data_IF_097247660505
#
_entry.id   IF_097247660505
#
_cell.length_a   1.000
_cell.length_b   1.000
_cell.length_c   1.000
_cell.angle_alpha   90.00
_cell.angle_beta   90.00
_cell.angle_gamma   90.00
#
_symmetry.space_group_name_H-M   'P 1'
#
loop_
_entity.id
_entity.type
_entity.pdbx_description
1 polymer ?
#
# COMPACT_ATOMS: atom_id res chain seq x y z
N UNK A 1 9.83 -11.65 -0.10
CA UNK A 1 11.06 -11.49 -1.17
C UNK A 1 11.69 -12.29 -2.30
N UNK A 2 12.49 -12.01 -3.47
CA UNK A 2 13.13 -12.81 -4.06
C UNK A 2 14.14 -11.81 -4.70
N UNK A 3 15.19 -12.53 -5.31
CA UNK A 3 16.23 -12.10 -6.19
C UNK A 3 16.26 -12.79 -7.33
N UNK A 4 16.18 -12.10 -8.72
CA UNK A 4 16.88 -12.60 -9.74
C UNK A 4 18.49 -12.58 -10.03
N UNK A 5 18.71 -13.85 -9.89
CA UNK A 5 20.22 -14.14 -10.41
C UNK A 5 20.54 -14.68 -11.68
N UNK A 6 21.59 -13.69 -12.01
CA UNK A 6 22.05 -13.90 -13.38
C UNK A 6 23.38 -14.46 -13.27
N UNK A 7 24.32 -14.99 -14.20
CA UNK A 7 25.72 -15.29 -14.06
C UNK A 7 26.47 -13.96 -13.38
N UNK A 8 25.70 -12.60 -14.30
CA UNK A 8 26.86 -11.20 -13.81
C UNK A 8 25.88 -10.93 -12.73
N UNK A 9 25.08 -10.76 -12.29
CA UNK A 9 24.24 -9.76 -10.73
C UNK A 9 23.31 -10.49 -10.36
N UNK A 10 23.01 -10.28 -9.47
CA UNK A 10 21.71 -10.24 -8.16
C UNK A 10 20.96 -9.14 -8.62
N UNK A 11 19.53 -9.12 -8.40
CA UNK A 11 19.43 -7.99 -8.42
C UNK A 11 17.57 -8.25 -7.61
N UNK A 12 16.98 -7.15 -6.64
CA UNK A 12 15.77 -7.38 -6.82
C UNK A 12 15.01 -8.13 -7.51
N UNK A 13 13.50 -8.96 -7.41
CA UNK A 13 12.93 -9.24 -8.57
C UNK A 13 12.08 -7.87 -8.29
N UNK A 14 10.81 -8.42 -9.48
CA UNK A 14 9.43 -7.54 -9.29
C UNK A 14 8.79 -7.74 -8.05
N UNK A 15 7.87 -6.65 -7.57
CA UNK A 15 6.72 -7.23 -6.37
C UNK A 15 5.90 -8.00 -6.64
N UNK A 16 5.35 -9.19 -6.32
CA UNK A 16 4.92 -10.06 -6.90
C UNK A 16 4.24 -10.71 -5.87
N UNK A 17 2.98 -11.43 -5.60
CA UNK A 17 1.81 -11.83 -4.76
C UNK A 17 1.35 -11.20 -3.48
N UNK A 18 0.91 -10.12 -4.62
CA UNK A 18 0.40 -9.21 -3.91
C UNK A 18 -1.24 -8.90 -3.98
N UNK A 19 -2.11 -10.09 -3.56
CA UNK A 19 -3.28 -10.13 -3.34
C UNK A 19 -3.76 -9.85 -2.29
N UNK A 20 -4.87 -8.80 -2.39
CA UNK A 20 -5.29 -7.91 -1.39
C UNK A 20 -6.06 -8.62 -0.55
N UNK A 21 -6.36 -8.74 0.57
CA UNK A 21 -6.92 -9.78 1.77
C UNK A 21 -8.37 -8.82 1.28
N UNK A 22 -9.00 -7.84 0.58
CA UNK A 22 -10.08 -7.55 0.17
C UNK A 22 -10.39 -8.75 -1.04
N UNK A 23 -9.64 -8.77 -1.69
CA UNK A 23 -10.72 -9.90 -3.02
C UNK A 23 -10.79 -11.63 -2.26
N UNK A 24 -10.77 -11.08 -1.00
CA UNK A 24 -10.93 -12.53 -0.06
C UNK A 24 -12.24 -12.46 0.61
N UNK A 25 -12.96 -11.46 0.28
CA UNK A 25 -14.32 -10.82 0.94
C UNK A 25 -15.25 -10.91 0.17
N UNK A 26 -16.51 -10.73 0.81
CA UNK A 26 -17.36 -10.42 0.27
C UNK A 26 -18.88 -9.80 0.73
N UNK A 27 -19.66 -9.47 -0.19
CA UNK A 27 -21.02 -8.91 0.28
C UNK A 27 -20.82 -7.87 1.92
N UNK A 28 -21.32 -8.36 3.03
CA UNK A 28 -21.14 -6.80 3.71
C UNK A 28 -20.22 -6.82 4.58
N UNK A 29 -18.95 -7.49 4.56
CA UNK A 29 -17.61 -7.74 4.85
C UNK A 29 -17.02 -6.53 4.19
N UNK A 30 -17.37 -6.30 2.76
CA UNK A 30 -16.19 -5.11 1.87
C UNK A 30 -17.53 -3.46 1.96
N UNK A 31 -18.05 -3.41 2.92
CA UNK A 31 -18.45 -1.98 3.74
C UNK A 31 -17.49 -1.94 5.13
N UNK A 32 -17.35 -2.92 5.61
CA UNK A 32 -16.30 -2.37 7.33
C UNK A 32 -15.40 -1.88 6.67
N UNK A 33 -14.31 -1.35 8.13
CA UNK A 33 -13.18 -0.43 7.40
C UNK A 33 -12.03 -1.37 7.69
N UNK A 34 -11.27 -1.31 6.57
CA UNK A 34 -10.41 -2.35 6.35
C UNK A 34 -9.08 -1.93 6.62
N UNK A 35 -8.18 -2.92 7.58
CA UNK A 35 -6.94 -2.28 7.81
C UNK A 35 -6.53 -4.17 7.91
N UNK A 36 -5.60 -4.54 6.93
CA UNK A 36 -4.76 -5.61 6.49
C UNK A 36 -4.18 -5.86 7.40
N UNK A 37 -4.33 -7.28 7.51
CA UNK A 37 -3.50 -7.97 8.75
C UNK A 37 -1.76 -8.34 8.00
N UNK A 38 -0.55 -8.85 8.90
CA UNK A 38 0.65 -8.86 8.81
C UNK A 38 1.06 -7.44 8.12
N UNK A 39 1.01 -6.79 8.92
CA UNK A 39 2.32 -5.77 9.31
C UNK A 39 3.47 -5.83 9.90
N UNK A 40 4.44 -5.08 9.28
CA UNK A 40 5.82 -5.58 9.22
C UNK A 40 6.00 -4.41 10.51
N UNK A 41 6.42 -4.64 11.88
CA UNK A 41 6.42 -4.06 13.06
C UNK A 41 7.67 -2.84 12.97
N UNK A 42 7.85 -1.65 13.46
CA UNK A 42 8.55 -0.77 13.17
C UNK A 42 9.06 -0.89 15.11
N UNK A 43 10.38 0.67 15.06
CA UNK A 43 10.70 -0.01 15.95
C UNK A 43 9.67 0.31 17.28
N UNK A 44 8.62 1.15 16.95
CA UNK A 44 7.89 1.92 17.96
C UNK A 44 6.73 1.65 18.17
N UNK A 45 5.61 0.35 17.59
CA UNK A 45 4.62 0.12 17.34
C UNK A 45 5.07 -1.66 16.50
N UNK A 46 4.27 -2.79 16.84
CA UNK A 46 3.84 -4.19 16.26
C UNK A 46 2.78 -3.48 15.46
N UNK A 47 1.51 -2.44 15.30
CA UNK A 47 0.51 -2.47 14.81
C UNK A 47 0.53 -1.44 14.06
N UNK A 48 1.67 -0.95 13.02
CA UNK A 48 1.99 0.23 12.12
C UNK A 48 0.81 0.76 11.06
N UNK A 49 0.42 1.92 11.23
CA UNK A 49 -0.54 2.76 10.08
C UNK A 49 0.87 2.78 9.53
N UNK A 50 0.44 3.97 7.75
CA UNK A 50 1.27 4.72 7.23
C UNK A 50 1.97 5.70 7.97
N UNK A 51 1.53 6.45 8.74
CA UNK A 51 2.50 7.44 9.59
C UNK A 51 3.47 6.88 10.24
N UNK A 52 3.30 5.20 11.08
CA UNK A 52 4.55 5.04 11.56
C UNK A 52 5.37 4.52 10.94
N UNK A 53 5.03 4.11 9.45
CA UNK A 53 6.18 3.51 8.63
C UNK A 53 7.01 4.87 7.92
N UNK A 54 5.76 5.88 7.86
CA UNK A 54 7.01 6.99 6.86
C UNK A 54 7.85 7.31 8.23
N UNK A 55 7.32 7.46 9.65
CA UNK A 55 8.20 8.52 10.55
C UNK A 55 9.65 7.15 10.60
N UNK A 56 9.52 5.83 10.72
CA UNK A 56 10.04 5.19 10.89
C UNK A 56 11.55 4.89 9.43
N UNK A 57 11.14 5.20 8.29
CA UNK A 57 11.46 5.32 6.81
C UNK A 57 12.61 6.93 6.89
N UNK A 58 11.58 7.62 8.01
CA UNK A 58 12.80 9.01 7.81
C UNK A 58 13.70 8.74 8.42
N UNK A 59 13.78 7.80 9.93
CA UNK A 59 14.73 7.60 10.95
C UNK A 59 15.88 7.11 10.15
N UNK A 60 15.30 5.94 9.07
CA UNK A 60 16.79 5.19 8.67
C UNK A 60 17.07 5.82 7.42
N UNK A 61 17.04 7.16 7.07
CA UNK A 61 17.65 7.92 5.91
C UNK A 61 16.66 8.11 4.92
N UNK A 62 15.66 6.96 4.77
CA UNK A 62 14.71 7.57 3.25
C UNK A 62 14.03 8.56 3.37
N UNK A 63 14.00 10.26 3.60
CA UNK A 63 13.23 10.79 3.52
C UNK A 63 12.87 11.43 1.88
N UNK A 64 13.76 11.52 1.03
CA UNK A 64 13.91 11.50 -0.18
C UNK A 64 13.37 10.61 -1.23
N UNK A 65 12.80 9.01 -0.85
CA UNK A 65 12.54 8.54 -1.42
C UNK A 65 10.95 8.76 -1.01
N UNK A 66 10.27 9.10 0.10
CA UNK A 66 9.23 9.11 0.79
C UNK A 66 8.66 10.19 0.15
N UNK A 67 9.31 11.16 -0.21
CA UNK A 67 8.99 12.84 -1.27
C UNK A 67 8.97 12.41 -2.73
N UNK A 68 9.63 11.69 -3.11
CA UNK A 68 9.94 11.01 -4.10
C UNK A 68 8.42 10.05 -4.52
N UNK A 69 7.81 9.26 -3.34
CA UNK A 69 6.78 8.23 -3.85
C UNK A 69 5.48 8.91 -3.60
N UNK A 70 5.49 10.50 -2.99
CA UNK A 70 4.83 10.54 -2.58
C UNK A 70 4.04 11.88 -4.11
N UNK A 71 5.60 12.00 -4.74
CA UNK A 71 5.20 13.29 -5.58
C UNK A 71 4.44 12.14 -7.22
N UNK A 72 4.69 10.82 -7.03
CA UNK A 72 4.52 10.00 -8.20
C UNK A 72 3.25 9.59 -7.89
N UNK A 73 2.87 9.65 -6.67
CA UNK A 73 1.48 8.95 -6.73
C UNK A 73 0.28 9.97 -7.43
N UNK A 74 -0.52 9.59 -8.14
CA UNK A 74 -1.50 10.10 -9.24
C UNK A 74 -2.69 9.12 -8.52
N UNK A 75 -3.75 9.83 -7.77
CA UNK A 75 -5.28 9.25 -7.17
C UNK A 75 -5.87 9.06 -8.60
N UNK A 76 -5.95 10.32 -9.37
CA UNK A 76 -6.98 10.29 -10.74
C UNK A 76 -6.54 9.19 -11.03
N UNK A 77 -5.70 8.76 -11.85
CA UNK A 77 -5.41 7.38 -12.70
C UNK A 77 -5.58 6.05 -11.88
N UNK A 78 -4.91 6.15 -10.71
CA UNK A 78 -5.65 4.82 -9.36
C UNK A 78 -7.06 4.52 -9.53
N UNK A 79 -7.90 5.83 -8.94
CA UNK A 79 -9.68 5.77 -9.15
C UNK A 79 -9.93 5.67 -10.63
N UNK A 80 -9.34 6.05 -11.32
CA UNK A 80 -9.74 5.43 -13.12
C UNK A 80 -9.43 4.29 -13.29
N UNK A 81 -8.14 3.39 -12.83
CA UNK A 81 -7.90 2.04 -12.97
C UNK A 81 -9.09 0.96 -12.25
N UNK A 82 -9.17 1.42 -11.38
CA UNK A 82 -10.42 1.07 -10.05
C UNK A 82 -11.69 0.77 -10.77
N UNK A 83 -11.86 1.93 -11.07
CA UNK A 83 -13.51 2.02 -11.94
C UNK A 83 -13.43 1.01 -12.83
N UNK A 84 -12.68 1.40 -14.11
CA UNK A 84 -12.62 0.29 -15.28
C UNK A 84 -11.81 -1.11 -14.98
N UNK A 85 -11.93 -1.63 -13.75
CA UNK A 85 -11.49 -2.73 -13.41
C UNK A 85 -12.87 -3.85 -13.48
N UNK A 86 -12.80 -5.17 -13.47
CA UNK A 86 -14.06 -6.28 -13.68
C UNK A 86 -14.24 -6.54 -11.96
N UNK A 87 -13.91 -5.67 -10.90
CA UNK A 87 -14.35 -6.16 -9.68
C UNK A 87 -15.70 -5.43 -9.95
N UNK A 88 -16.41 -5.98 -8.90
CA UNK A 88 -17.83 -5.36 -8.13
C UNK A 88 -17.60 -4.21 -7.88
N UNK A 89 -19.06 -3.39 -7.69
CA UNK A 89 -18.91 -1.99 -6.93
C UNK A 89 -18.62 -2.04 -5.54
N UNK A 90 -18.87 -2.75 -4.84
CA UNK A 90 -18.78 -3.08 -3.24
C UNK A 90 -17.06 -3.13 -2.90
N UNK A 91 -16.78 -3.63 -3.85
CA UNK A 91 -15.29 -3.99 -4.19
C UNK A 91 -14.48 -2.74 -4.19
N UNK A 92 -14.60 -2.29 -5.49
CA UNK A 92 -14.30 -0.66 -5.87
C UNK A 92 -14.44 0.51 -4.80
N UNK A 93 -15.32 0.24 -4.33
CA UNK A 93 -15.66 1.07 -3.11
C UNK A 93 -14.91 0.44 -1.84
N UNK A 94 -14.40 0.00 -1.50
CA UNK A 94 -13.80 -0.78 -0.66
C UNK A 94 -12.34 -0.49 -1.06
N UNK A 95 -11.82 -0.63 -1.94
CA UNK A 95 -10.34 -0.28 -2.29
C UNK A 95 -10.42 1.05 -2.54
N UNK A 96 -11.20 2.08 -2.80
CA UNK A 96 -11.22 3.42 -3.38
C UNK A 96 -10.87 3.71 -1.55
N UNK A 97 -11.68 3.02 -0.69
CA UNK A 97 -11.52 3.86 0.70
C UNK A 97 -10.78 3.44 1.33
N UNK A 98 -9.89 2.35 1.18
CA UNK A 98 -8.81 1.89 1.55
C UNK A 98 -7.11 2.93 0.95
N UNK A 99 -7.38 3.14 -0.07
CA UNK A 99 -6.03 3.85 -0.75
C UNK A 99 -6.23 5.61 -0.46
N UNK A 100 -8.05 5.96 -0.09
CA UNK A 100 -7.34 7.37 0.36
C UNK A 100 -7.38 7.40 1.84
N UNK A 101 -7.79 6.54 2.67
CA UNK A 101 -7.70 6.35 4.01
C UNK A 101 -6.05 6.49 4.11
N UNK A 102 -4.85 5.77 3.40
CA UNK A 102 -3.70 5.85 3.61
C UNK A 102 -2.73 6.35 2.88
N UNK A 103 -3.17 7.50 1.86
CA UNK A 103 -2.86 8.17 1.31
C UNK A 103 -3.26 9.54 1.77
N UNK A 104 -4.14 9.60 2.99
CA UNK A 104 -4.75 10.82 4.10
C UNK A 104 -3.48 10.91 5.01
N UNK A 105 -3.44 9.38 5.58
CA UNK A 105 -2.35 9.03 6.78
C UNK A 105 -0.79 9.49 6.30
N UNK A 106 -0.03 8.94 4.97
CA UNK A 106 1.05 9.70 4.38
C UNK A 106 0.45 11.12 4.04
N UNK A 107 0.01 11.91 3.65
CA UNK A 107 -0.35 13.14 3.85
C UNK A 107 0.00 14.05 5.00
N UNK A 108 -0.04 13.38 6.26
CA UNK A 108 -0.32 13.72 8.00
C UNK A 108 1.26 14.04 7.84
N UNK A 109 2.08 12.70 7.82
CA UNK A 109 3.28 12.31 8.15
C UNK A 109 4.17 12.65 7.39
N UNK A 110 3.93 13.11 6.06
CA UNK A 110 5.31 13.46 5.13
C UNK A 110 5.68 15.10 5.74
#
# INVERSE_FOLDING_TARGET
>A
MAFIKTAKSTKLSPIYDNVSYLSLESGQMLRADFNPTGKISTKETDEPSMIHYVVELKRLGFEEDIQWFYKNINLSHINQLISESFCSDLMKQAIKRLIEKRFEELKNAK
#
